data_IF_606463804163
#
_entry.id   IF_606463804163
#
_cell.length_a   1.000
_cell.length_b   1.000
_cell.length_c   1.000
_cell.angle_alpha   90.00
_cell.angle_beta   90.00
_cell.angle_gamma   90.00
#
_symmetry.space_group_name_H-M   'P 1'
#
loop_
_entity.id
_entity.type
_entity.pdbx_description
1 polymer ?
#
# COMPACT_ATOMS: atom_id res chain seq x y z
N UNK A 1 15.96 -19.30 16.99
CA UNK A 1 14.80 -18.12 16.56
C UNK A 1 13.74 -18.61 16.14
N UNK A 2 12.65 -18.23 17.05
CA UNK A 2 11.50 -18.29 15.93
C UNK A 2 11.13 -18.03 14.82
N UNK A 3 10.41 -18.91 14.04
CA UNK A 3 10.47 -18.31 12.78
C UNK A 3 8.17 -17.90 12.60
N UNK A 4 8.00 -17.15 11.46
CA UNK A 4 6.98 -16.44 11.21
C UNK A 4 5.91 -17.84 11.56
N UNK A 5 5.90 -18.95 10.31
CA UNK A 5 5.00 -20.15 10.72
C UNK A 5 4.78 -20.76 11.94
N UNK A 6 5.97 -20.61 12.86
CA UNK A 6 6.22 -21.65 13.80
C UNK A 6 4.34 -21.27 14.89
N UNK A 7 4.10 -21.79 15.61
CA UNK A 7 2.66 -21.41 16.70
C UNK A 7 3.02 -20.06 17.77
N UNK A 8 2.67 -19.33 17.29
CA UNK A 8 3.02 -18.31 18.39
C UNK A 8 2.52 -18.45 19.76
N UNK A 9 3.30 -17.72 20.40
CA UNK A 9 2.94 -17.90 22.65
C UNK A 9 1.44 -18.06 22.43
N UNK A 10 1.22 -18.44 23.67
CA UNK A 10 -0.28 -18.19 24.29
C UNK A 10 -1.04 -16.69 24.41
N UNK A 11 -0.26 -15.88 24.82
CA UNK A 11 -0.17 -14.53 24.66
C UNK A 11 -0.54 -13.85 23.87
N UNK A 12 0.09 -14.01 22.35
CA UNK A 12 0.23 -13.44 21.36
C UNK A 12 -0.92 -13.87 20.36
N UNK A 13 -1.59 -15.33 21.17
CA UNK A 13 -2.60 -16.59 20.20
C UNK A 13 -4.00 -15.78 20.68
N UNK A 14 -4.02 -15.44 21.94
CA UNK A 14 -5.07 -14.67 22.58
C UNK A 14 -5.50 -12.98 22.31
N UNK A 15 -4.06 -11.98 22.22
CA UNK A 15 -4.41 -10.49 21.88
C UNK A 15 -4.52 -11.05 20.01
N UNK A 16 -4.55 -11.79 19.43
CA UNK A 16 -4.67 -12.12 17.27
C UNK A 16 -6.49 -12.91 18.03
N UNK A 17 -6.37 -13.32 19.09
CA UNK A 17 -8.25 -13.68 18.63
C UNK A 17 -8.98 -12.00 19.10
N UNK A 18 -8.42 -11.53 19.96
CA UNK A 18 -9.33 -10.40 20.33
C UNK A 18 -9.50 -9.26 19.31
N UNK A 19 -8.25 -8.68 18.93
CA UNK A 19 -7.92 -8.35 17.53
C UNK A 19 -8.68 -8.68 16.08
N UNK A 20 -9.13 -9.99 15.87
CA UNK A 20 -9.74 -10.82 14.89
C UNK A 20 -11.60 -9.76 15.35
N UNK A 21 -11.86 -10.46 16.63
CA UNK A 21 -13.31 -9.92 17.04
C UNK A 21 -13.17 -8.36 16.70
N UNK A 22 -12.38 -7.24 16.78
CA UNK A 22 -12.86 -6.20 17.20
C UNK A 22 -12.99 -6.02 15.71
N UNK A 23 -12.02 -6.37 14.73
CA UNK A 23 -12.12 -6.38 12.83
C UNK A 23 -13.09 -6.88 12.43
N UNK A 24 -13.93 -8.27 13.05
CA UNK A 24 -15.16 -8.96 12.58
C UNK A 24 -16.25 -7.54 13.00
N UNK A 25 -16.15 -6.73 13.93
CA UNK A 25 -17.09 -6.39 14.55
C UNK A 25 -17.06 -4.48 13.61
N UNK A 26 -15.94 -4.39 13.03
CA UNK A 26 -16.03 -3.22 12.97
C UNK A 26 -16.07 -3.01 11.13
N UNK A 27 -15.06 -3.84 10.42
CA UNK A 27 -14.78 -3.89 9.11
C UNK A 27 -15.76 -4.80 8.28
N UNK A 28 -16.45 -4.31 7.43
CA UNK A 28 -17.85 -4.81 6.89
C UNK A 28 -17.04 -6.51 6.21
N UNK A 29 -17.93 -7.29 6.55
CA UNK A 29 -17.79 -9.16 5.63
C UNK A 29 -17.55 -9.02 4.06
N UNK A 30 -16.53 -9.78 3.58
CA UNK A 30 -16.30 -9.82 2.35
C UNK A 30 -17.55 -10.52 1.78
N UNK A 31 -18.07 -10.40 1.25
CA UNK A 31 -19.14 -10.58 0.12
C UNK A 31 -18.89 -10.98 -1.30
N UNK A 32 -18.93 -12.67 -2.17
CA UNK A 32 -18.33 -12.59 -2.84
C UNK A 32 -19.02 -11.56 -4.06
N UNK A 33 -20.11 -11.60 -4.21
CA UNK A 33 -20.62 -11.21 -5.18
C UNK A 33 -21.44 -9.63 -5.24
N UNK A 34 -21.08 -9.22 -3.60
CA UNK A 34 -21.60 -7.45 -3.62
C UNK A 34 -20.83 -6.76 -3.16
N UNK A 35 -19.58 -7.13 -2.60
CA UNK A 35 -18.82 -6.00 -2.26
C UNK A 35 -16.70 -6.63 -2.65
N UNK A 36 -16.35 -5.23 -2.76
CA UNK A 36 -14.56 -5.26 -2.91
C UNK A 36 -14.22 -4.39 -2.06
N UNK A 37 -13.75 -5.06 -1.32
CA UNK A 37 -13.18 -4.25 0.01
C UNK A 37 -11.70 -3.65 -0.20
N UNK A 38 -11.54 -2.12 -0.33
CA UNK A 38 -10.09 -1.73 -0.65
C UNK A 38 -9.44 -0.92 0.52
N UNK A 39 -8.16 -0.64 0.98
CA UNK A 39 -7.66 0.00 2.04
C UNK A 39 -6.02 0.58 1.01
N UNK A 40 -6.07 1.96 1.71
CA UNK A 40 -4.63 1.88 1.64
C UNK A 40 -3.55 2.27 3.59
N UNK A 41 -2.35 1.77 3.46
CA UNK A 41 -2.36 1.81 4.48
C UNK A 41 -0.71 2.30 4.54
N UNK A 42 -0.13 3.15 5.01
CA UNK A 42 1.51 3.77 5.42
C UNK A 42 1.40 2.49 6.94
N UNK A 43 2.21 1.86 6.49
CA UNK A 43 2.89 0.97 7.26
C UNK A 43 4.17 1.26 7.80
N UNK A 44 4.64 2.28 8.60
CA UNK A 44 5.76 3.13 8.92
C UNK A 44 6.78 2.11 8.72
N UNK A 45 7.69 2.84 8.16
CA UNK A 45 9.19 1.95 7.83
C UNK A 45 9.22 0.66 8.00
N UNK A 46 7.94 -0.03 6.83
CA UNK A 46 7.49 -1.52 6.44
C UNK A 46 9.09 -2.29 6.18
N UNK A 47 9.86 -2.66 6.38
CA UNK A 47 11.27 -3.06 6.16
C UNK A 47 11.87 -4.71 7.22
N UNK A 48 12.61 -4.18 8.09
CA UNK A 48 13.20 -5.09 9.05
C UNK A 48 12.30 -5.58 10.11
N UNK A 49 12.63 -6.30 10.64
CA UNK A 49 12.61 -6.97 12.22
C UNK A 49 12.63 -8.17 13.07
N UNK A 50 12.74 -7.55 14.25
CA UNK A 50 13.25 -8.62 15.27
C UNK A 50 12.51 -9.92 15.18
N UNK A 51 13.46 -10.75 14.81
CA UNK A 51 13.07 -12.33 15.24
C UNK A 51 12.68 -12.63 16.31
N UNK A 52 12.33 -12.11 17.36
CA UNK A 52 11.14 -12.57 18.13
C UNK A 52 10.27 -12.28 18.58
N UNK A 53 9.21 -13.10 18.98
CA UNK A 53 7.70 -13.08 19.62
C UNK A 53 7.58 -11.47 20.32
N UNK A 54 7.79 -11.46 20.96
CA UNK A 54 7.55 -9.71 21.60
C UNK A 54 9.08 -9.11 21.76
N UNK A 55 9.35 -8.00 21.02
CA UNK A 55 10.69 -7.04 21.04
C UNK A 55 10.75 -6.85 22.48
N UNK A 56 11.86 -6.36 23.24
CA UNK A 56 12.32 -5.93 24.27
C UNK A 56 13.05 -4.48 24.07
N UNK A 57 13.26 -4.09 25.32
CA UNK A 57 14.04 -2.46 25.11
C UNK A 57 15.27 -2.16 24.40
N UNK A 58 15.96 -3.02 24.06
CA UNK A 58 17.34 -2.87 23.49
C UNK A 58 17.04 -3.14 22.35
N UNK A 59 16.48 -4.52 21.60
CA UNK A 59 15.79 -4.43 20.26
C UNK A 59 15.75 -3.53 19.64
N UNK A 60 15.85 -3.36 17.99
CA UNK A 60 15.91 -2.57 16.94
C UNK A 60 15.84 -3.10 15.44
N UNK A 61 14.92 -3.03 14.60
CA UNK A 61 13.70 -2.28 15.03
C UNK A 61 13.20 -3.17 15.58
N UNK A 62 11.98 -1.96 16.25
CA UNK A 62 11.09 -2.83 17.45
C UNK A 62 9.62 -3.82 16.46
N UNK A 63 9.32 -3.68 15.95
CA UNK A 63 8.56 -4.46 14.56
C UNK A 63 8.91 -5.90 15.36
N UNK A 64 8.40 -6.84 15.49
CA UNK A 64 8.55 -8.27 15.76
C UNK A 64 7.89 -8.97 15.15
N UNK A 65 7.60 -10.50 15.26
CA UNK A 65 6.64 -11.26 14.68
C UNK A 65 5.44 -11.50 15.02
N UNK A 66 4.92 -10.54 16.34
CA UNK A 66 3.43 -9.68 16.58
C UNK A 66 2.76 -9.26 16.00
N UNK A 67 4.09 -8.34 15.98
CA UNK A 67 3.59 -6.85 14.75
C UNK A 67 3.23 -7.84 13.34
N UNK A 68 3.52 -8.27 12.99
CA UNK A 68 3.50 -8.93 11.63
C UNK A 68 2.09 -9.95 11.25
N UNK A 69 2.04 -10.89 12.48
CA UNK A 69 0.47 -11.39 12.60
C UNK A 69 -0.31 -10.49 12.98
N UNK A 70 -0.05 -9.42 13.49
CA UNK A 70 -1.36 -8.28 13.74
C UNK A 70 -1.34 -7.75 12.45
N UNK A 71 -0.60 -7.12 11.82
CA UNK A 71 -0.70 -6.63 10.29
C UNK A 71 -1.40 -7.74 9.32
N UNK A 72 -0.73 -8.61 9.37
CA UNK A 72 -1.29 -10.11 8.44
C UNK A 72 -2.84 -9.93 8.52
N UNK A 73 -3.70 -10.26 9.95
CA UNK A 73 -4.84 -10.29 10.25
C UNK A 73 -5.28 -8.95 10.02
N UNK A 74 -4.55 -7.69 9.75
CA UNK A 74 -5.90 -6.65 9.63
C UNK A 74 -5.51 -6.54 7.78
N UNK A 75 -4.54 -7.12 7.37
CA UNK A 75 -4.39 -7.13 5.45
C UNK A 75 -5.49 -7.84 4.93
N UNK A 76 -5.36 -9.41 5.95
CA UNK A 76 -6.35 -10.00 5.56
C UNK A 76 -7.82 -9.98 5.30
N UNK A 77 -8.39 -8.36 6.19
CA UNK A 77 -9.80 -7.89 5.58
C UNK A 77 -10.55 -7.59 4.47
N UNK A 78 -9.43 -7.14 3.40
CA UNK A 78 -9.29 -6.58 2.59
C UNK A 78 -9.26 -7.05 1.39
N UNK A 79 -9.86 -6.95 0.34
CA UNK A 79 -9.49 -7.45 -0.83
C UNK A 79 -7.82 -6.97 -1.99
N UNK A 80 -7.92 -5.71 -1.42
CA UNK A 80 -6.91 -5.00 -2.11
C UNK A 80 -6.31 -4.17 -1.12
N UNK A 81 -5.04 -3.76 -0.75
CA UNK A 81 -4.14 -2.67 -0.31
C UNK A 81 -3.45 -2.37 -0.58
N UNK A 82 -3.25 -1.03 -1.07
CA UNK A 82 -2.12 -0.18 -0.87
C UNK A 82 -1.21 0.09 0.01
N UNK A 83 0.08 -0.19 -0.14
CA UNK A 83 1.01 -0.20 0.95
C UNK A 83 1.95 0.79 1.21
N UNK A 84 2.29 2.26 1.67
CA UNK A 84 3.12 3.10 1.75
C UNK A 84 4.87 2.54 2.78
N UNK A 85 5.60 3.24 2.85
CA UNK A 85 6.79 3.07 3.69
C UNK A 85 7.19 1.37 3.29
N UNK A 86 7.70 0.92 2.48
CA UNK A 86 7.89 -0.77 2.49
C UNK A 86 9.12 -0.12 1.58
N UNK A 87 10.33 -0.29 2.77
CA UNK A 87 11.66 -0.42 2.74
C UNK A 87 12.24 -1.26 1.49
N UNK A 88 13.41 -0.64 1.42
CA UNK A 88 14.70 -1.87 0.36
C UNK A 88 14.74 -2.91 0.80
N UNK A 89 14.79 -3.15 2.31
CA UNK A 89 14.40 -4.26 3.03
C UNK A 89 13.36 -4.86 3.15
N UNK A 90 12.38 -5.86 2.40
CA UNK A 90 11.42 -7.03 2.70
C UNK A 90 11.15 -7.67 3.11
N UNK A 91 12.09 -7.97 4.05
CA UNK A 91 11.51 -9.01 5.31
C UNK A 91 10.33 -9.17 6.16
N UNK A 92 9.76 -7.91 6.48
CA UNK A 92 8.75 -7.82 7.43
C UNK A 92 7.55 -8.29 6.02
N UNK A 93 7.70 -7.67 4.47
CA UNK A 93 6.81 -8.07 4.13
C UNK A 93 6.85 -9.40 3.15
N UNK A 94 7.87 -9.85 2.91
CA UNK A 94 7.65 -11.18 2.84
C UNK A 94 7.02 -12.33 3.59
N UNK A 95 7.63 -12.09 5.05
CA UNK A 95 6.93 -12.55 6.22
C UNK A 95 5.18 -12.38 6.59
N UNK A 96 4.94 -11.38 6.35
CA UNK A 96 3.41 -10.93 6.32
C UNK A 96 2.94 -11.42 4.79
N UNK A 97 3.23 -11.95 3.78
CA UNK A 97 2.97 -12.64 2.65
C UNK A 97 2.50 -14.27 3.23
N UNK A 98 4.00 -14.68 3.50
CA UNK A 98 3.78 -16.18 4.26
C UNK A 98 2.82 -16.44 5.54
N UNK A 99 2.21 -15.26 6.22
CA UNK A 99 0.93 -15.53 7.26
C UNK A 99 -0.15 -15.29 6.39
N UNK A 100 -0.02 -14.47 5.28
CA UNK A 100 -1.52 -14.39 3.78
C UNK A 100 -1.51 -15.72 3.37
N UNK A 101 -0.25 -16.24 3.00
CA UNK A 101 -0.59 -17.82 2.39
C UNK A 101 -0.79 -17.80 0.90
N UNK A 102 -1.06 -18.67 0.20
CA UNK A 102 -0.43 -18.54 -1.30
C UNK A 102 -1.62 -17.99 -2.31
N UNK A 103 -2.40 -17.19 -1.51
CA UNK A 103 -3.57 -16.61 -1.69
C UNK A 103 -3.58 -15.51 -2.49
N UNK A 104 -2.96 -14.70 -1.74
CA UNK A 104 -2.31 -13.50 -1.79
C UNK A 104 -1.24 -12.97 -2.92
N UNK A 105 -1.52 -11.91 -4.08
CA UNK A 105 -0.79 -11.51 -4.80
C UNK A 105 0.31 -10.19 -4.14
N UNK A 106 1.19 -10.27 -5.02
CA UNK A 106 2.23 -8.59 -4.48
C UNK A 106 2.69 -8.17 -5.49
N UNK A 107 3.10 -6.92 -5.47
CA UNK A 107 3.13 -5.78 -6.91
C UNK A 107 4.01 -4.94 -6.01
N UNK A 108 5.19 -4.84 -6.30
CA UNK A 108 6.20 -4.05 -5.76
C UNK A 108 6.98 -2.30 -6.70
N UNK A 109 6.72 -1.28 -6.86
CA UNK A 109 7.43 -0.30 -7.36
C UNK A 109 8.83 -0.50 -7.16
N UNK A 110 9.57 0.14 -7.65
CA UNK A 110 11.10 0.24 -7.95
C UNK A 110 11.44 0.89 -6.33
N UNK A 111 12.68 0.90 -6.09
CA UNK A 111 13.24 1.93 -4.64
C UNK A 111 13.55 3.46 -4.98
N UNK A 112 12.72 4.60 -4.49
CA UNK A 112 13.13 5.73 -4.90
C UNK A 112 14.25 5.87 -3.95
N UNK A 113 15.51 6.36 -4.36
CA UNK A 113 16.34 6.86 -4.14
C UNK A 113 16.80 8.18 -3.67
N UNK A 114 17.55 8.44 -3.27
CA UNK A 114 17.89 10.06 -2.67
C UNK A 114 17.32 10.15 -0.89
N UNK A 115 17.83 11.72 -0.87
CA UNK A 115 17.06 11.89 0.71
C UNK A 115 15.70 12.25 0.88
N UNK A 116 15.14 12.90 -0.60
CA UNK A 116 13.99 13.11 -0.45
C UNK A 116 12.99 11.32 -0.92
N UNK A 117 13.53 10.56 -1.08
CA UNK A 117 12.42 9.36 -1.21
C UNK A 117 13.03 8.34 -0.50
N UNK A 118 13.68 8.37 0.42
CA UNK A 118 14.33 7.62 2.28
C UNK A 118 14.38 6.18 1.56
N UNK A 119 14.71 5.84 0.58
CA UNK A 119 14.83 4.24 0.14
C UNK A 119 13.58 3.80 0.42
N UNK A 120 12.32 4.23 -0.21
CA UNK A 120 11.14 3.50 0.17
C UNK A 120 10.84 3.48 -1.17
N UNK A 121 9.56 2.21 -1.09
CA UNK A 121 8.75 2.00 -2.14
C UNK A 121 7.02 1.82 -2.06
N UNK A 122 5.69 1.65 -2.66
CA UNK A 122 4.66 1.36 -2.83
C UNK A 122 4.87 -0.24 -2.81
N UNK A 123 3.68 -0.40 -2.23
CA UNK A 123 3.20 -1.85 -2.67
C UNK A 123 1.61 -1.99 -2.74
N UNK A 124 1.18 -3.00 -3.76
CA UNK A 124 -0.38 -3.42 -3.99
C UNK A 124 0.03 -4.74 -3.26
N UNK A 125 -1.37 -5.34 -2.35
CA UNK A 125 -1.28 -6.71 -1.97
C UNK A 125 -2.98 -7.06 -2.67
N UNK A 126 -3.19 -8.50 -2.52
CA UNK A 126 -4.52 -8.56 -3.31
C UNK A 126 -4.59 -9.65 -3.11
N UNK A 127 -5.75 -10.25 -2.69
CA UNK A 127 -6.11 -11.56 -2.57
C UNK A 127 -7.16 -11.84 -3.79
N UNK A 128 -5.94 -13.44 -4.18
CA UNK A 128 -6.76 -13.78 -5.96
C UNK A 128 -7.67 -14.13 -6.41
N UNK A 129 -7.82 -14.74 -5.05
CA UNK A 129 -9.80 -15.53 -5.50
C UNK A 129 -10.93 -14.63 -5.35
N UNK A 130 -10.48 -13.06 -5.05
CA UNK A 130 -11.67 -12.20 -5.16
C UNK A 130 -10.99 -10.83 -6.58
N UNK A 131 -9.62 -10.90 -6.59
CA UNK A 131 -9.43 -9.62 -7.88
C UNK A 131 -8.17 -10.75 -8.45
N UNK A 132 -8.02 -10.10 -9.95
CA UNK A 132 -7.19 -10.22 -10.93
C UNK A 132 -6.97 -8.87 -11.73
N UNK A 133 -5.24 -9.22 -11.93
CA UNK A 133 -4.78 -7.89 -12.68
C UNK A 133 -5.33 -7.81 -14.03
N UNK A 134 -5.69 -6.77 -14.40
CA UNK A 134 -6.22 -6.58 -15.88
C UNK A 134 -5.39 -5.76 -16.85
N UNK A 135 -4.56 -6.37 -16.59
CA UNK A 135 -3.26 -5.96 -17.79
C UNK A 135 -2.58 -3.81 -17.23
N UNK A 136 -2.83 -3.42 -16.87
CA UNK A 136 -2.03 -2.44 -16.42
C UNK A 136 -1.58 -2.07 -15.22
N UNK A 137 0.01 -1.85 -15.34
CA UNK A 137 0.58 -2.03 -13.70
C UNK A 137 1.52 -0.90 -14.55
N UNK A 138 2.11 0.30 -13.77
CA UNK A 138 3.04 1.34 -14.29
C UNK A 138 2.99 2.26 -13.19
N UNK A 139 4.24 3.02 -13.39
CA UNK A 139 4.68 4.17 -12.95
C UNK A 139 4.10 5.41 -13.64
N UNK A 140 3.78 6.14 -13.01
CA UNK A 140 2.48 7.48 -13.72
C UNK A 140 3.84 8.87 -13.83
N UNK A 141 4.93 9.13 -15.02
CA UNK A 141 5.43 10.21 -15.30
C UNK A 141 4.79 11.14 -15.87
N UNK A 142 4.99 12.29 -15.29
CA UNK A 142 3.78 13.55 -15.88
C UNK A 142 4.81 14.07 -17.05
N UNK A 143 4.57 14.25 -18.27
CA UNK A 143 5.35 15.00 -19.43
C UNK A 143 5.57 16.45 -18.68
N UNK A 144 6.85 16.51 -19.86
CA UNK A 144 7.37 17.96 -18.92
C UNK A 144 6.83 18.69 -19.99
N UNK A 145 5.90 18.88 -20.85
CA UNK A 145 5.01 19.99 -21.60
C UNK A 145 4.10 20.34 -20.34
N UNK A 146 3.39 19.14 -19.82
CA UNK A 146 2.39 19.48 -19.09
C UNK A 146 2.89 19.92 -17.39
N UNK A 147 4.19 19.88 -17.29
CA UNK A 147 4.24 20.00 -15.72
C UNK A 147 4.62 22.31 -15.72
N UNK A 148 4.91 22.50 -17.27
CA UNK A 148 5.03 24.04 -16.88
C UNK A 148 3.58 24.41 -17.00
N UNK A 149 2.70 23.77 -17.83
CA UNK A 149 1.16 23.98 -17.59
C UNK A 149 0.50 24.56 -15.91
N UNK A 150 1.08 23.52 -14.97
CA UNK A 150 0.76 23.73 -13.85
C UNK A 150 0.52 24.68 -12.84
N UNK A 151 1.94 25.84 -13.46
CA UNK A 151 2.57 26.44 -12.70
C UNK A 151 3.27 26.21 -11.65
N UNK A 152 4.21 25.20 -11.78
CA UNK A 152 5.35 25.03 -10.93
C UNK A 152 6.47 24.67 -11.02
N UNK A 153 7.03 25.71 -9.98
CA UNK A 153 8.78 25.80 -9.73
C UNK A 153 8.66 24.81 -8.86
N UNK A 154 7.76 23.68 -7.98
CA UNK A 154 7.62 22.60 -7.16
C UNK A 154 7.60 21.54 -7.80
N UNK A 155 7.40 21.30 -9.47
CA UNK A 155 7.99 20.10 -10.40
C UNK A 155 8.69 20.24 -11.38
N UNK A 156 9.35 21.01 -11.14
CA UNK A 156 11.10 20.72 -12.15
C UNK A 156 11.46 19.73 -11.73
N UNK A 157 10.80 18.80 -10.75
CA UNK A 157 11.53 17.59 -10.70
C UNK A 157 10.53 16.99 -10.29
N UNK A 158 10.24 15.74 -11.05
CA UNK A 158 9.28 14.72 -10.98
C UNK A 158 8.67 14.24 -9.60
N UNK A 159 7.37 13.64 -9.52
CA UNK A 159 7.42 13.39 -7.81
C UNK A 159 8.18 13.02 -6.57
N UNK A 160 8.64 13.21 -5.69
CA UNK A 160 8.88 12.45 -4.52
C UNK A 160 9.58 11.27 -4.77
N UNK A 161 8.22 10.53 -4.64
CA UNK A 161 7.58 9.46 -5.05
C UNK A 161 6.59 8.92 -6.52
N UNK A 162 6.71 8.45 -7.28
CA UNK A 162 6.24 8.26 -8.40
C UNK A 162 4.98 7.63 -8.15
N UNK A 163 4.08 8.12 -8.48
CA UNK A 163 2.64 7.61 -8.19
C UNK A 163 2.36 6.26 -8.86
N UNK A 164 1.82 5.18 -8.76
CA UNK A 164 1.78 3.68 -9.33
C UNK A 164 0.11 3.33 -9.21
N UNK A 165 0.37 3.47 -11.01
CA UNK A 165 -0.96 2.94 -11.25
C UNK A 165 -1.47 0.86 -11.72
N UNK A 166 -2.51 1.17 -11.02
CA UNK A 166 -2.49 -0.96 -11.43
C UNK A 166 -4.09 -0.99 -11.68
N UNK A 167 -3.99 -1.55 -12.78
CA UNK A 167 -5.68 -2.35 -13.22
C UNK A 167 -5.86 -3.45 -12.51
N UNK A 168 -7.10 -4.02 -11.55
CA UNK A 168 -7.16 -4.70 -11.41
C UNK A 168 -9.12 -4.85 -11.62
N UNK A 169 -9.40 -6.20 -11.85
CA UNK A 169 -10.57 -7.19 -12.75
C UNK A 169 -11.41 -7.47 -11.18
N UNK A 170 -12.28 -7.20 -10.65
CA UNK A 170 -12.97 -8.48 -9.70
C UNK A 170 -14.46 -8.51 -10.68
N UNK A 171 -14.66 -10.12 -10.88
CA UNK A 171 -15.95 -10.45 -11.66
C UNK A 171 -15.81 -9.65 -13.69
N UNK A 172 -16.86 -9.15 -13.53
CA UNK A 172 -17.00 -8.01 -14.66
C UNK A 172 -16.88 -6.71 -14.41
N UNK A 173 -16.18 -6.09 -12.99
CA UNK A 173 -16.15 -4.46 -13.03
C UNK A 173 -14.12 -4.55 -13.12
N UNK A 174 -13.93 -3.76 -13.79
CA UNK A 174 -12.42 -3.44 -13.99
C UNK A 174 -12.66 -1.96 -13.52
N UNK A 175 -11.08 -1.92 -12.76
CA UNK A 175 -10.79 -0.31 -12.28
C UNK A 175 -9.20 -0.15 -11.89
N UNK A 176 -8.83 0.79 -11.69
CA UNK A 176 -7.50 1.26 -11.58
C UNK A 176 -7.37 1.93 -10.01
N UNK A 177 -6.50 1.56 -9.69
CA UNK A 177 -6.13 1.95 -8.53
C UNK A 177 -4.49 2.68 -8.73
N UNK A 178 -4.95 4.00 -8.18
CA UNK A 178 -3.58 4.97 -8.02
C UNK A 178 -2.98 4.95 -6.93
N UNK A 179 -1.88 4.34 -6.27
CA UNK A 179 -1.45 4.31 -5.21
C UNK A 179 0.30 5.82 -5.23
N UNK A 180 -0.33 6.61 -3.81
CA UNK A 180 0.28 7.89 -3.70
C UNK A 180 1.05 7.85 -1.98
N UNK A 181 2.45 8.55 -2.48
CA UNK A 181 3.07 8.94 -1.01
C UNK A 181 4.13 10.23 -0.89
N UNK A 182 2.82 11.17 -0.87
CA UNK A 182 3.13 12.88 -1.38
C UNK A 182 4.02 13.10 -0.26
N UNK A 183 4.88 13.78 -0.43
CA UNK A 183 6.48 14.83 0.39
C UNK A 183 6.13 15.14 1.59
N UNK A 184 6.69 14.74 2.49
CA UNK A 184 6.20 15.19 4.02
C UNK A 184 6.78 16.74 4.24
N UNK A 185 5.79 16.95 4.53
CA UNK A 185 6.16 18.98 5.17
C UNK A 185 5.66 19.00 6.05
N UNK A 186 6.23 19.93 6.81
CA UNK A 186 6.31 20.34 8.40
C UNK A 186 4.67 20.80 8.33
N UNK A 187 4.23 21.87 7.33
CA UNK A 187 3.09 22.60 7.08
C UNK A 187 1.83 22.10 5.69
N UNK A 188 0.79 22.45 6.05
CA UNK A 188 0.02 21.86 5.03
C UNK A 188 0.28 22.75 3.78
N UNK A 189 0.92 23.97 3.56
CA UNK A 189 1.54 24.98 2.34
C UNK A 189 2.01 24.41 1.94
N UNK A 190 3.20 23.44 1.96
CA UNK A 190 4.63 22.44 1.87
C UNK A 190 3.82 21.06 0.93
N UNK A 191 2.72 20.87 1.36
CA UNK A 191 2.00 19.54 0.30
C UNK A 191 0.54 20.59 -0.63
N UNK A 192 0.26 21.63 -0.41
CA UNK A 192 -0.34 21.10 -1.63
C UNK A 192 0.21 21.41 -2.69
N UNK A 193 1.00 22.42 -3.06
CA UNK A 193 1.19 22.22 -4.31
C UNK A 193 1.59 21.18 -5.22
N UNK A 194 1.82 20.05 -4.71
CA UNK A 194 2.23 18.58 -5.53
C UNK A 194 0.42 17.92 -5.45
N UNK A 195 -0.43 17.95 -4.47
CA UNK A 195 -1.41 17.74 -4.16
C UNK A 195 -2.51 18.28 -5.49
N UNK A 196 -2.15 19.72 -5.49
CA UNK A 196 -3.21 20.00 -6.47
C UNK A 196 -2.61 19.46 -8.06
N UNK A 197 -1.20 19.34 -8.19
CA UNK A 197 -0.96 18.95 -9.44
C UNK A 197 -1.38 17.32 -9.60
N UNK A 198 -1.34 16.48 -8.83
CA UNK A 198 -1.99 15.47 -8.74
C UNK A 198 -3.00 15.12 -8.95
N UNK A 199 -3.76 15.63 -8.35
CA UNK A 199 -5.56 16.12 -8.33
C UNK A 199 -5.41 16.55 -9.92
N UNK A 200 -5.11 17.63 -10.70
CA UNK A 200 -5.10 18.31 -12.03
C UNK A 200 -4.99 17.01 -12.78
N UNK A 201 -3.75 16.53 -12.76
CA UNK A 201 -2.97 15.13 -13.54
C UNK A 201 -4.00 14.30 -13.58
N UNK A 202 -4.67 13.63 -12.27
CA UNK A 202 -5.58 12.77 -12.09
C UNK A 202 -7.20 12.90 -13.20
N UNK A 203 -7.57 14.23 -12.39
CA UNK A 203 -8.74 14.76 -13.57
C UNK A 203 -8.58 14.63 -14.78
N UNK A 204 -7.38 14.97 -15.48
CA UNK A 204 -7.48 15.28 -16.67
C UNK A 204 -7.10 13.73 -17.56
N UNK A 205 -6.58 12.94 -17.05
CA UNK A 205 -5.90 11.60 -17.11
C UNK A 205 -7.51 10.85 -17.08
N UNK A 206 -8.45 10.83 -15.80
CA UNK A 206 -9.90 10.37 -15.43
C UNK A 206 -10.99 10.47 -17.09
N UNK A 207 -10.62 12.07 -17.61
CA UNK A 207 -11.61 12.87 -18.30
C UNK A 207 -11.41 12.30 -19.90
N UNK A 208 -9.98 11.70 -20.24
CA UNK A 208 -9.31 11.29 -21.43
C UNK A 208 -9.12 9.72 -21.43
N UNK A 209 -10.23 8.91 -20.38
CA UNK A 209 -9.99 7.50 -20.28
C UNK A 209 -10.99 6.92 -21.07
N UNK A 210 -11.87 8.00 -21.94
CA UNK A 210 -12.89 7.46 -22.88
C UNK A 210 -13.11 5.75 -23.28
N UNK A 211 -11.79 5.58 -23.60
CA UNK A 211 -11.62 3.95 -24.23
C UNK A 211 -11.35 2.90 -23.42
N UNK A 212 -11.47 3.28 -22.00
CA UNK A 212 -11.41 2.24 -21.28
C UNK A 212 -12.18 1.70 -20.54
N UNK A 213 -13.50 2.62 -19.79
CA UNK A 213 -14.76 2.59 -19.29
C UNK A 213 -14.14 1.90 -18.05
N UNK A 214 -13.31 2.86 -17.43
CA UNK A 214 -12.51 2.08 -15.80
C UNK A 214 -12.98 2.70 -15.17
N UNK A 215 -12.89 2.69 -13.52
CA UNK A 215 -13.33 3.53 -12.86
C UNK A 215 -12.07 3.75 -11.65
N UNK A 216 -11.77 5.02 -11.65
CA UNK A 216 -9.87 5.49 -11.34
C UNK A 216 -9.91 5.65 -9.52
N UNK A 217 -9.21 5.23 -9.35
CA UNK A 217 -9.44 5.55 -7.64
C UNK A 217 -7.71 5.78 -7.55
N UNK A 218 -7.73 6.97 -6.48
CA UNK A 218 -6.72 7.21 -5.61
C UNK A 218 -6.80 7.24 -4.68
N UNK A 219 -5.35 6.68 -3.67
CA UNK A 219 -5.51 6.40 -2.55
C UNK A 219 -4.20 6.74 -2.06
N UNK A 220 -3.54 6.70 -1.23
CA UNK A 220 -2.11 6.49 -0.75
C UNK A 220 -2.23 7.39 0.72
N UNK A 221 -1.18 8.20 0.73
CA UNK A 221 -0.83 8.94 2.24
C UNK A 221 -0.25 10.36 1.95
#
# INVERSE_FOLDING_TARGET
MPHITDRPIKSISKELEFLKQDLDSKIPPKKLDRNILIATWNIRAFGNLTRKWISRGEDSPKRDLHSILCIAEILSRFDVIAIQEVKSNIRALRDTMKVLGNHWGLILTDVTRGSAGNGERMAYLFDTRRVQLSGLACELVVPKEKLTKIGVDALQEQFVRTPYAVGFRSKNQTFILVTLHIKYGKKAKERKPELKAIAHWLSDWAKNISEYNQNLIALGD
#
